data_IF_213570628274
#
_entry.id   IF_213570628274
#
_cell.length_a   1.000
_cell.length_b   1.000
_cell.length_c   1.000
_cell.angle_alpha   90.00
_cell.angle_beta   90.00
_cell.angle_gamma   90.00
#
_symmetry.space_group_name_H-M   'P 1'
#
loop_
_entity.id
_entity.type
_entity.pdbx_description
1 polymer ?
#
# COMPACT_ATOMS: atom_id res chain seq x y z
N UNK A 1 -6.27 -6.62 24.37
CA UNK A 1 -4.92 -5.98 23.04
C UNK A 1 -3.60 -6.85 22.86
N UNK A 2 -3.86 -7.98 21.75
CA UNK A 2 -2.33 -8.27 21.00
C UNK A 2 -1.71 -7.63 20.03
N UNK A 3 -1.40 -6.57 20.14
CA UNK A 3 -0.50 -6.29 19.01
C UNK A 3 0.42 -7.20 18.53
N UNK A 4 -0.03 -7.48 17.16
CA UNK A 4 1.52 -8.54 16.73
C UNK A 4 2.12 -7.30 15.89
N UNK A 5 3.59 -7.35 16.56
CA UNK A 5 4.94 -6.56 16.45
C UNK A 5 5.29 -7.47 15.19
N UNK A 6 5.22 -8.66 15.10
CA UNK A 6 6.14 -9.07 14.02
C UNK A 6 5.31 -9.23 12.24
N UNK A 7 4.25 -9.29 12.70
CA UNK A 7 3.34 -9.84 11.17
C UNK A 7 2.96 -8.39 10.40
N UNK A 8 2.48 -7.72 9.02
CA UNK A 8 2.26 -7.45 8.16
C UNK A 8 1.27 -7.73 7.45
N UNK A 9 -0.04 -6.76 7.94
CA UNK A 9 -1.31 -7.02 7.60
C UNK A 9 -1.87 -6.80 6.18
N UNK A 10 -1.80 -7.28 5.02
CA UNK A 10 -2.30 -6.59 3.77
C UNK A 10 -3.78 -6.93 3.76
N UNK A 11 -4.36 -5.63 3.40
CA UNK A 11 -6.15 -6.18 3.32
C UNK A 11 -6.60 -5.79 1.83
N UNK A 12 -7.36 -6.01 1.00
CA UNK A 12 -7.76 -6.20 0.11
C UNK A 12 -9.12 -6.84 -0.61
N UNK A 13 -9.56 -6.76 -1.37
CA UNK A 13 -10.45 -7.77 -2.31
C UNK A 13 -10.01 -7.96 -3.10
N UNK A 14 -10.36 -9.17 -3.87
CA UNK A 14 -9.69 -9.68 -4.98
C UNK A 14 -10.01 -9.94 -5.85
N UNK A 15 -10.32 -10.00 -7.29
CA UNK A 15 -11.33 -9.93 -8.28
C UNK A 15 -12.07 -11.70 -8.39
N UNK A 16 -11.21 -12.27 -8.28
CA UNK A 16 -11.62 -13.46 -7.95
C UNK A 16 -12.78 -14.50 -6.61
N UNK A 17 -12.33 -13.35 -5.59
CA UNK A 17 -13.24 -14.11 -4.47
C UNK A 17 -14.24 -12.48 -4.12
N UNK A 18 -13.89 -11.38 -4.89
CA UNK A 18 -15.93 -10.51 -4.99
C UNK A 18 -16.70 -10.76 -4.71
N UNK A 19 -17.32 -10.43 -3.56
CA UNK A 19 -17.30 -8.75 -2.91
C UNK A 19 -16.95 -9.51 -1.43
N UNK A 20 -16.18 -10.61 -1.73
CA UNK A 20 -15.59 -10.71 -0.31
C UNK A 20 -13.97 -10.02 0.35
N UNK A 21 -13.93 -9.63 1.52
CA UNK A 21 -12.99 -8.92 1.31
C UNK A 21 -12.05 -10.04 2.05
N UNK A 22 -10.48 -9.60 1.75
CA UNK A 22 -9.75 -10.99 2.29
C UNK A 22 -8.37 -10.14 2.58
N UNK A 23 -7.26 -10.60 3.00
CA UNK A 23 -6.27 -10.40 3.96
C UNK A 23 -4.93 -11.48 3.99
N UNK A 24 -3.67 -10.92 3.67
CA UNK A 24 -2.78 -11.70 4.41
C UNK A 24 -1.78 -11.23 5.34
N UNK A 25 -1.56 -11.89 6.05
CA UNK A 25 -0.88 -11.75 7.44
C UNK A 25 0.78 -12.63 7.44
N UNK A 26 2.06 -12.04 7.56
CA UNK A 26 3.08 -12.66 7.19
C UNK A 26 4.04 -11.83 7.67
N UNK A 27 5.08 -12.03 7.82
CA UNK A 27 6.83 -11.77 7.73
C UNK A 27 6.86 -10.52 6.91
N UNK A 28 7.51 -9.24 6.51
CA UNK A 28 7.97 -8.45 6.25
C UNK A 28 9.51 -8.49 5.47
N UNK A 29 9.55 -8.60 4.11
CA UNK A 29 10.69 -9.05 3.83
C UNK A 29 10.99 -7.85 2.68
N UNK A 30 12.04 -8.11 2.00
CA UNK A 30 12.31 -7.13 0.59
C UNK A 30 12.69 -7.68 -0.41
N UNK A 31 12.15 -7.11 -1.89
CA UNK A 31 11.90 -7.66 -2.87
C UNK A 31 12.77 -6.03 -3.88
N UNK A 32 13.30 -6.57 -5.22
CA UNK A 32 14.09 -5.73 -5.92
C UNK A 32 13.11 -5.52 -7.21
N UNK A 33 12.53 -3.85 -7.32
CA UNK A 33 11.83 -3.75 -8.40
C UNK A 33 12.71 -3.54 -9.42
N UNK A 34 13.15 -4.51 -10.36
CA UNK A 34 14.18 -4.29 -11.29
C UNK A 34 13.64 -3.35 -12.32
N UNK A 35 12.65 -3.08 -12.68
CA UNK A 35 12.47 -1.92 -13.27
C UNK A 35 12.77 -0.90 -13.12
N UNK A 36 12.68 -0.45 -11.86
CA UNK A 36 13.40 0.49 -11.42
C UNK A 36 14.31 0.36 -10.10
N UNK A 37 15.37 0.35 -9.93
CA UNK A 37 16.47 -0.16 -9.04
C UNK A 37 15.90 0.37 -7.74
N UNK A 38 14.66 0.36 -6.98
CA UNK A 38 14.17 0.21 -5.77
C UNK A 38 13.45 -0.51 -4.56
N UNK A 39 14.39 -0.60 -3.71
CA UNK A 39 14.09 -2.02 -2.83
C UNK A 39 12.36 -1.77 -2.51
N UNK A 40 11.58 -2.18 -2.71
CA UNK A 40 9.87 -2.88 -2.02
C UNK A 40 9.67 -3.98 -0.75
N UNK A 41 8.53 -3.45 -0.02
CA UNK A 41 8.62 -4.24 0.81
C UNK A 41 7.70 -5.35 0.59
N UNK A 42 8.15 -6.48 0.92
CA UNK A 42 7.71 -7.64 0.24
C UNK A 42 7.01 -9.08 1.05
N UNK A 43 6.00 -9.31 0.65
CA UNK A 43 5.00 -10.28 1.46
C UNK A 43 4.83 -11.57 0.43
N UNK A 44 6.17 -12.73 1.18
CA UNK A 44 6.61 -13.77 -0.18
C UNK A 44 5.27 -14.88 -0.32
N UNK A 45 4.35 -14.48 0.73
CA UNK A 45 3.25 -15.92 0.57
C UNK A 45 1.82 -15.67 0.13
N UNK A 46 1.42 -13.80 0.37
CA UNK A 46 0.68 -13.50 0.10
C UNK A 46 -0.23 -13.64 -1.62
N UNK A 47 -1.46 -13.99 -1.09
CA UNK A 47 -2.55 -14.37 -2.46
C UNK A 47 -3.10 -13.77 -3.00
N UNK A 48 -3.27 -12.32 -2.56
CA UNK A 48 -3.91 -11.47 -3.32
C UNK A 48 -3.98 -11.24 -4.29
N UNK A 49 -4.87 -11.15 -5.17
CA UNK A 49 -4.91 -11.17 -7.00
C UNK A 49 -5.43 -9.89 -7.42
N UNK A 50 -5.52 -9.54 -8.53
CA UNK A 50 -6.00 -8.14 -8.81
C UNK A 50 -7.10 -7.83 -8.42
N UNK A 51 -6.97 -6.28 -8.32
CA UNK A 51 -8.41 -5.49 -7.65
C UNK A 51 -8.07 -5.83 -6.42
N UNK A 52 -6.60 -5.78 -5.38
CA UNK A 52 -6.02 -5.78 -4.06
C UNK A 52 -5.55 -4.66 -3.92
N UNK A 53 -4.82 -4.11 -5.38
CA UNK A 53 -3.87 -3.25 -5.67
C UNK A 53 -4.60 -1.55 -4.68
N UNK A 54 -3.76 -1.00 -4.40
CA UNK A 54 -4.03 0.25 -3.40
C UNK A 54 -4.69 -0.13 -2.09
N UNK A 55 -4.94 -1.39 -1.77
CA UNK A 55 -5.01 -1.62 -0.08
C UNK A 55 -4.09 -1.91 0.57
N UNK A 56 -4.47 -1.27 1.97
CA UNK A 56 -3.44 -0.58 2.85
C UNK A 56 -2.83 -1.88 3.65
N UNK A 57 -1.64 -1.97 3.75
CA UNK A 57 -0.77 -2.80 4.34
C UNK A 57 -0.60 -1.96 5.54
N UNK A 58 -0.54 -2.56 7.09
CA UNK A 58 -0.38 -2.43 8.48
C UNK A 58 0.30 -3.02 9.45
N UNK A 59 1.06 -2.34 9.58
CA UNK A 59 2.07 -3.00 10.93
C UNK A 59 2.75 -1.73 11.64
N UNK A 60 2.72 -1.83 13.03
CA UNK A 60 1.89 -3.48 13.87
C UNK A 60 0.59 -3.07 13.75
N UNK A 61 -0.14 -4.48 13.91
CA UNK A 61 -2.02 -4.22 13.94
C UNK A 61 -2.14 -4.43 15.30
N UNK A 62 -3.49 -3.82 15.64
CA UNK A 62 -4.18 -4.08 16.93
C UNK A 62 -5.20 -5.08 16.23
N UNK A 63 -4.74 -6.61 16.64
CA UNK A 63 -5.78 -7.70 15.88
C UNK A 63 -7.35 -7.25 16.27
N UNK A 64 -7.68 -6.53 17.53
CA UNK A 64 -8.75 -6.36 18.31
C UNK A 64 -9.73 -5.45 17.17
N UNK A 65 -8.89 -4.54 16.93
CA UNK A 65 -9.55 -3.30 16.47
C UNK A 65 -9.27 -2.96 14.74
N UNK A 66 -8.55 -3.58 14.02
CA UNK A 66 -7.70 -3.59 12.86
C UNK A 66 -6.96 -2.12 12.65
N UNK A 67 -6.71 -1.42 13.42
CA UNK A 67 -6.49 -0.07 13.47
C UNK A 67 -4.67 -0.60 13.75
N UNK A 68 -4.12 0.67 13.29
CA UNK A 68 -2.45 0.86 12.87
C UNK A 68 -1.87 1.34 11.94
N UNK A 69 -0.51 1.86 11.83
CA UNK A 69 0.28 3.01 10.80
C UNK A 69 0.07 2.00 9.66
N UNK A 70 -0.49 2.50 8.98
CA UNK A 70 -0.89 2.47 6.78
C UNK A 70 1.31 2.24 6.49
N UNK A 71 2.05 1.48 6.63
CA UNK A 71 3.41 1.67 6.59
C UNK A 71 3.71 1.11 4.60
N UNK A 72 2.79 0.26 4.30
CA UNK A 72 2.78 0.18 2.41
C UNK A 72 1.22 0.32 2.10
N UNK A 73 0.91 -0.04 0.69
CA UNK A 73 0.06 -0.63 -0.19
C UNK A 73 0.16 -1.78 -1.06
N UNK A 74 -0.44 -2.25 -1.24
CA UNK A 74 -0.40 -3.30 -2.36
C UNK A 74 0.02 -2.87 -3.49
N UNK A 75 0.94 -3.50 -4.28
CA UNK A 75 1.28 -2.68 -5.52
C UNK A 75 1.17 -3.88 -6.87
N UNK A 76 2.04 -4.96 -6.57
CA UNK A 76 2.43 -5.58 -7.89
C UNK A 76 3.00 -6.83 -7.27
N UNK A 77 2.65 -7.97 -8.14
CA UNK A 77 3.16 -9.46 -7.26
C UNK A 77 3.78 -10.14 -8.68
N UNK A 78 4.43 -10.96 -9.01
CA UNK A 78 4.90 -11.97 -10.06
C UNK A 78 3.96 -12.71 -10.73
N UNK A 79 3.86 -12.65 -11.87
CA UNK A 79 2.56 -13.66 -12.43
C UNK A 79 2.92 -15.23 -12.10
N UNK A 80 4.05 -15.63 -12.25
CA UNK A 80 4.74 -16.87 -12.05
C UNK A 80 4.82 -17.57 -10.17
N UNK A 81 4.76 -16.36 -9.12
CA UNK A 81 4.86 -16.83 -8.17
C UNK A 81 3.75 -16.08 -7.09
N UNK A 82 3.51 -16.93 -5.88
CA UNK A 82 2.74 -15.71 -4.86
C UNK A 82 3.81 -14.80 -4.12
N UNK A 83 3.17 -13.73 -3.91
CA UNK A 83 3.56 -12.56 -2.64
C UNK A 83 3.47 -11.09 -3.21
N UNK A 84 3.20 -10.10 -2.87
CA UNK A 84 2.70 -9.19 -3.30
C UNK A 84 4.02 -8.18 -2.55
N UNK A 85 4.53 -6.85 -3.56
CA UNK A 85 5.31 -6.10 -3.28
C UNK A 85 4.74 -4.43 -2.94
N UNK A 86 5.05 -3.82 -2.38
CA UNK A 86 5.14 -2.41 -2.20
C UNK A 86 5.85 -1.50 -1.81
N UNK A 87 5.45 0.00 -2.21
CA UNK A 87 6.74 0.72 -1.90
C UNK A 87 6.39 0.88 -0.44
N UNK A 88 7.65 1.49 -0.08
CA UNK A 88 7.84 2.01 1.69
C UNK A 88 7.36 3.23 2.04
N UNK A 89 6.26 3.62 2.57
CA UNK A 89 6.21 4.91 2.79
C UNK A 89 6.73 5.34 4.17
N UNK A 90 8.25 5.76 4.36
CA UNK A 90 8.65 6.39 5.28
C UNK A 90 8.77 8.05 5.66
N UNK A 91 8.24 8.14 6.77
CA UNK A 91 8.31 9.26 7.21
C UNK A 91 9.38 10.01 7.41
N UNK A 92 9.45 11.50 6.53
CA UNK A 92 10.46 12.16 6.89
C UNK A 92 11.39 12.32 6.00
N UNK A 93 11.97 10.87 4.99
CA UNK A 93 12.39 10.66 4.46
C UNK A 93 12.26 10.12 3.11
N UNK A 94 10.65 9.96 2.61
CA UNK A 94 10.78 9.49 1.39
C UNK A 94 9.99 10.83 0.86
N UNK A 95 9.61 10.61 -0.49
CA UNK A 95 8.87 11.29 -1.76
C UNK A 95 7.34 10.93 -1.40
N UNK A 96 7.04 9.79 -0.81
CA UNK A 96 5.89 9.62 -0.49
C UNK A 96 5.02 10.35 0.74
N UNK A 97 6.11 11.04 2.14
CA UNK A 97 5.85 11.75 2.61
C UNK A 97 5.27 13.27 2.32
N UNK A 98 6.29 13.52 1.59
CA UNK A 98 6.01 14.85 0.86
C UNK A 98 4.64 14.51 0.00
N UNK A 99 4.26 13.79 -0.99
CA UNK A 99 3.09 13.38 -1.79
C UNK A 99 1.85 13.49 -0.38
N UNK A 100 2.06 12.92 0.48
CA UNK A 100 1.25 12.77 1.53
C UNK A 100 0.95 14.50 2.49
N UNK A 101 1.77 15.25 2.38
CA UNK A 101 1.83 16.35 3.02
C UNK A 101 0.82 17.40 2.12
N UNK A 102 0.78 17.35 0.62
CA UNK A 102 0.76 17.59 -1.01
C UNK A 102 -0.68 17.57 -0.86
N UNK A 103 -1.10 16.51 -0.74
CA UNK A 103 -2.38 15.71 -0.67
C UNK A 103 -3.51 16.39 0.68
N UNK A 104 -2.62 16.53 1.72
CA UNK A 104 -3.84 16.68 2.88
C UNK A 104 -3.70 18.07 3.16
N UNK A 105 -2.50 18.83 2.92
CA UNK A 105 -2.46 19.78 3.27
C UNK A 105 -2.19 21.38 2.19
N UNK A 106 -1.68 20.68 1.48
CA UNK A 106 -1.66 21.98 0.61
C UNK A 106 -2.41 21.81 -0.88
N UNK A 107 -3.32 20.79 -0.88
CA UNK A 107 -4.09 20.85 -2.31
C UNK A 107 -5.89 21.36 -1.76
N UNK A 108 -5.82 21.98 -2.14
CA UNK A 108 -7.45 22.34 -1.67
C UNK A 108 -8.74 21.32 -2.99
N UNK A 109 -9.08 20.91 -2.00
CA UNK A 109 -10.06 19.59 -2.37
C UNK A 109 -10.62 19.77 -4.24
N UNK A 110 -11.44 21.18 -4.03
CA UNK A 110 -12.25 21.79 -4.79
C UNK A 110 -11.14 22.09 -6.54
N UNK A 111 -10.02 22.08 -6.06
CA UNK A 111 -8.95 21.95 -7.60
C UNK A 111 -8.43 20.56 -7.87
N UNK A 112 -8.80 19.38 -7.58
CA UNK A 112 -8.71 18.30 -8.05
C UNK A 112 -10.62 17.77 -9.16
N UNK A 113 -9.98 17.50 -10.21
CA UNK A 113 -10.92 18.10 -11.64
C UNK A 113 -11.68 16.77 -11.43
N UNK A 114 -12.92 17.08 -11.71
CA UNK A 114 -14.21 16.20 -11.52
C UNK A 114 -14.61 15.69 -12.94
N UNK A 115 -13.91 15.97 -13.96
CA UNK A 115 -14.01 15.69 -15.32
C UNK A 115 -13.62 14.42 -15.78
N UNK A 116 -13.79 13.06 -16.06
CA UNK A 116 -13.38 12.07 -16.67
C UNK A 116 -12.41 12.38 -17.14
N UNK A 117 -10.69 11.83 -17.39
CA UNK A 117 -9.70 11.84 -17.40
C UNK A 117 -8.05 11.70 -16.67
N UNK A 118 -7.56 12.46 -16.36
CA UNK A 118 -5.89 12.60 -16.11
C UNK A 118 -6.35 13.44 -14.88
N UNK A 119 -7.56 13.23 -13.96
CA UNK A 119 -7.95 13.51 -12.72
C UNK A 119 -7.22 13.65 -11.85
N UNK A 120 -6.03 13.54 -12.10
CA UNK A 120 -5.13 13.95 -11.25
C UNK A 120 -4.55 15.43 -10.66
N UNK A 121 -3.93 15.94 -9.57
CA UNK A 121 -2.96 17.18 -9.68
C UNK A 121 -1.96 16.90 -9.75
N UNK A 122 -0.83 17.87 -10.34
CA UNK A 122 -0.01 17.65 -10.49
C UNK A 122 0.71 18.46 -9.30
N UNK A 123 1.49 17.63 -9.12
CA UNK A 123 2.37 18.68 -7.53
C UNK A 123 3.87 17.89 -8.00
N UNK A 124 4.77 19.37 -7.38
CA UNK A 124 5.92 19.06 -8.06
C UNK A 124 6.65 19.75 -6.30
N UNK A 125 7.88 18.88 -5.95
CA UNK A 125 8.19 18.82 -4.44
C UNK A 125 9.51 19.72 -4.74
N UNK A 126 9.76 20.95 -3.95
CA UNK A 126 10.50 21.71 -4.31
C UNK A 126 12.17 21.45 -4.32
#
# INVERSE_FOLDING_TARGET
MSVDDGFTHALGYSYSDDPNFMYCAEDMTTEEAASINYTNWWLPSCGLSGGSSGGPRVQPMDTETGSGPVISVNSWGYTSSPGMAGPKLTSGSSTADCLFVIATSQSPFESVPTSDGDAGIKQSFP
#
